data_IF_461383612344
#
_entry.id   IF_461383612344
#
_cell.length_a   1.000
_cell.length_b   1.000
_cell.length_c   1.000
_cell.angle_alpha   90.00
_cell.angle_beta   90.00
_cell.angle_gamma   90.00
#
_symmetry.space_group_name_H-M   'P 1'
#
loop_
_entity.id
_entity.type
_entity.pdbx_description
1 polymer ?
#
# COMPACT_ATOMS: atom_id res chain seq x y z
N UNK A 1 -43.12 -30.04 14.21
CA UNK A 1 -41.83 -29.32 14.88
C UNK A 1 -41.08 -29.42 13.93
N UNK A 2 -40.72 -28.51 13.00
CA UNK A 2 -39.74 -28.75 12.13
C UNK A 2 -38.70 -27.31 12.22
N UNK A 3 -37.74 -28.22 12.73
CA UNK A 3 -36.39 -27.27 13.19
C UNK A 3 -35.63 -26.92 11.74
N UNK A 4 -36.22 -25.96 11.34
CA UNK A 4 -34.74 -25.50 10.18
C UNK A 4 -33.36 -25.25 11.36
N UNK A 5 -32.44 -26.11 10.18
CA UNK A 5 -31.18 -26.29 10.77
C UNK A 5 -30.95 -24.68 10.11
N UNK A 6 -30.56 -23.66 11.12
CA UNK A 6 -30.05 -22.42 9.98
C UNK A 6 -28.55 -22.73 9.79
N UNK A 7 -27.92 -22.56 8.43
CA UNK A 7 -26.69 -23.11 8.12
C UNK A 7 -26.16 -21.74 8.16
N UNK A 8 -25.12 -21.89 9.18
CA UNK A 8 -24.42 -20.62 8.85
C UNK A 8 -23.55 -20.24 7.85
N UNK A 9 -24.19 -19.25 7.03
CA UNK A 9 -23.84 -18.51 5.79
C UNK A 9 -22.59 -18.71 6.76
N UNK A 10 -21.38 -19.04 5.47
CA UNK A 10 -20.32 -18.82 5.11
C UNK A 10 -20.13 -17.69 4.97
N UNK A 11 -19.62 -16.57 5.70
CA UNK A 11 -19.55 -15.03 5.29
C UNK A 11 -17.56 -15.40 4.73
N UNK A 12 -17.92 -15.71 3.01
CA UNK A 12 -16.82 -15.44 2.56
C UNK A 12 -16.01 -14.17 2.97
N UNK A 13 -15.14 -14.38 3.64
CA UNK A 13 -13.85 -14.02 3.83
C UNK A 13 -13.40 -13.75 2.92
N UNK A 14 -13.75 -13.66 1.61
CA UNK A 14 -12.66 -13.19 0.44
C UNK A 14 -11.39 -13.05 0.86
N UNK A 15 -11.03 -14.18 1.05
CA UNK A 15 -9.36 -14.24 1.88
C UNK A 15 -8.54 -13.19 1.35
N UNK A 16 -8.61 -12.07 2.51
CA UNK A 16 -7.52 -10.61 2.50
C UNK A 16 -6.36 -11.82 2.23
N UNK A 17 -6.04 -12.06 0.70
CA UNK A 17 -4.99 -13.01 0.66
C UNK A 17 -3.77 -12.39 1.54
N UNK A 18 -3.17 -13.10 2.81
CA UNK A 18 -2.82 -12.76 4.05
C UNK A 18 -1.47 -11.87 3.94
N UNK A 19 -1.52 -10.09 3.95
CA UNK A 19 -0.44 -9.41 3.74
C UNK A 19 0.14 -10.34 4.42
N UNK A 20 1.82 -10.60 3.99
CA UNK A 20 2.87 -10.96 4.16
C UNK A 20 3.36 -9.39 5.42
N UNK A 21 4.09 -9.43 6.29
CA UNK A 21 4.56 -8.85 6.91
C UNK A 21 5.54 -7.76 6.02
N UNK A 22 5.96 -8.67 5.27
CA UNK A 22 6.99 -8.03 3.88
C UNK A 22 6.28 -7.17 2.59
N UNK A 23 5.21 -7.42 2.50
CA UNK A 23 4.52 -6.65 2.25
C UNK A 23 4.08 -5.39 2.26
N UNK A 24 3.47 -5.41 3.74
CA UNK A 24 2.87 -4.33 4.67
C UNK A 24 4.32 -3.23 4.48
N UNK A 25 5.65 -4.39 4.99
CA UNK A 25 6.45 -3.18 5.27
C UNK A 25 7.50 -2.61 4.26
N UNK A 26 6.70 -3.04 2.72
CA UNK A 26 7.14 -2.56 1.46
C UNK A 26 5.88 -0.97 1.59
N UNK A 27 4.59 -1.56 1.56
CA UNK A 27 3.82 -0.06 1.43
C UNK A 27 3.91 1.22 2.58
N UNK A 28 4.28 0.50 3.97
CA UNK A 28 4.43 1.49 4.77
C UNK A 28 6.07 2.13 4.12
N UNK A 29 7.14 1.63 3.53
CA UNK A 29 8.21 2.14 3.19
C UNK A 29 8.27 3.08 1.91
N UNK A 30 7.01 2.76 1.64
CA UNK A 30 6.33 3.89 -0.44
C UNK A 30 5.91 4.88 0.50
N UNK A 31 5.07 5.00 1.47
CA UNK A 31 4.10 6.17 1.90
C UNK A 31 5.45 6.82 2.79
N UNK A 32 6.17 6.11 3.65
CA UNK A 32 7.52 7.15 4.28
C UNK A 32 8.37 7.22 3.18
N UNK A 33 9.05 7.15 2.29
CA UNK A 33 9.51 7.64 1.34
C UNK A 33 8.93 8.98 0.63
N UNK A 34 7.31 8.93 0.09
CA UNK A 34 6.42 9.67 -0.34
C UNK A 34 6.39 11.04 0.59
N UNK A 35 6.34 10.69 2.08
CA UNK A 35 6.83 11.73 3.11
C UNK A 35 7.54 12.36 3.14
N UNK A 36 8.91 11.67 3.08
CA UNK A 36 10.22 12.53 2.99
C UNK A 36 9.80 13.46 2.23
N UNK A 37 10.11 12.74 0.84
CA UNK A 37 10.47 13.85 -0.43
C UNK A 37 9.75 14.63 -0.46
N UNK A 38 8.05 14.37 -0.19
CA UNK A 38 7.23 16.16 -0.01
C UNK A 38 7.90 16.90 0.84
N UNK A 39 8.25 16.36 2.49
CA UNK A 39 9.06 17.21 3.03
C UNK A 39 10.00 17.99 2.69
N UNK A 40 10.66 17.48 1.89
CA UNK A 40 12.11 17.72 1.63
C UNK A 40 11.66 19.06 0.39
N UNK A 41 10.54 18.40 -0.84
CA UNK A 41 10.17 19.38 -1.86
C UNK A 41 9.47 20.95 -0.83
N UNK A 42 8.80 20.85 0.20
CA UNK A 42 8.25 22.06 0.77
C UNK A 42 9.31 22.42 1.65
N UNK A 43 10.44 22.00 2.02
CA UNK A 43 11.56 22.77 2.48
C UNK A 43 12.41 23.37 1.53
N UNK A 44 12.21 23.45 0.43
CA UNK A 44 13.02 23.65 -0.78
C UNK A 44 14.42 22.74 -1.38
N UNK A 45 14.65 21.83 -0.56
CA UNK A 45 15.85 21.34 -0.66
C UNK A 45 16.08 19.74 -1.73
N UNK A 46 15.05 19.93 -2.62
CA UNK A 46 15.03 19.38 -3.71
C UNK A 46 14.02 20.44 -4.75
N UNK A 47 14.26 19.89 -5.99
CA UNK A 47 13.29 20.79 -6.89
C UNK A 47 12.45 19.70 -7.65
N UNK A 48 11.02 19.98 -7.78
CA UNK A 48 9.53 19.03 -8.20
C UNK A 48 10.46 18.66 -9.64
N UNK A 49 11.36 18.63 -10.38
CA UNK A 49 12.11 17.96 -11.48
C UNK A 49 12.56 16.53 -10.47
N UNK A 50 13.38 16.45 -9.27
CA UNK A 50 13.97 16.03 -8.46
C UNK A 50 12.77 14.94 -7.61
N UNK A 51 11.99 15.57 -7.30
CA UNK A 51 10.77 15.06 -6.69
C UNK A 51 10.01 13.87 -7.37
N UNK A 52 9.98 14.14 -8.59
CA UNK A 52 9.39 13.10 -9.84
C UNK A 52 9.85 12.40 -10.40
N UNK A 53 11.32 12.05 -10.14
CA UNK A 53 12.50 11.11 -10.46
C UNK A 53 12.99 9.99 -9.18
N UNK A 54 12.50 11.14 -7.61
CA UNK A 54 12.42 10.23 -6.72
C UNK A 54 11.39 9.01 -6.55
N UNK A 55 9.80 10.18 -7.03
CA UNK A 55 9.02 9.10 -6.82
C UNK A 55 8.83 7.68 -7.99
N UNK A 56 9.57 8.14 -8.97
CA UNK A 56 9.38 6.71 -10.17
C UNK A 56 10.33 6.07 -9.75
N UNK A 57 11.30 6.02 -8.76
CA UNK A 57 12.70 5.42 -8.41
C UNK A 57 11.69 4.32 -6.57
N UNK A 58 10.95 5.19 -6.56
CA UNK A 58 10.14 4.70 -5.01
C UNK A 58 9.43 3.89 -5.49
N UNK A 59 8.48 3.67 -6.70
CA UNK A 59 7.44 3.10 -7.28
C UNK A 59 8.05 1.80 -7.64
N UNK A 60 9.49 2.04 -8.28
CA UNK A 60 10.02 0.67 -8.73
C UNK A 60 10.99 -0.13 -7.74
N UNK A 61 11.55 0.75 -6.53
CA UNK A 61 12.10 0.14 -5.58
C UNK A 61 10.93 -0.86 -4.51
N UNK A 62 9.81 0.13 -4.75
CA UNK A 62 9.05 -0.76 -3.74
C UNK A 62 8.10 -1.52 -4.37
N UNK A 63 7.79 -2.94 -4.97
CA UNK A 63 7.07 -3.33 -5.44
C UNK A 63 5.80 -3.49 -4.65
N UNK A 64 5.18 -2.20 -4.14
CA UNK A 64 4.18 -2.56 -3.71
C UNK A 64 2.84 -2.78 -4.26
N UNK A 65 1.19 -3.62 -3.70
CA UNK A 65 0.32 -3.61 -4.56
C UNK A 65 -0.40 -2.46 -4.80
N UNK A 66 -0.04 -1.27 -4.23
CA UNK A 66 -0.58 0.31 -4.36
C UNK A 66 -0.06 0.87 -5.47
N UNK A 67 1.51 0.19 -5.85
CA UNK A 67 1.75 1.05 -6.99
C UNK A 67 1.34 0.64 -8.16
N UNK A 68 0.91 -0.31 -8.47
CA UNK A 68 -0.13 -0.80 -9.45
C UNK A 68 -1.19 -0.20 -9.88
N UNK A 69 -1.73 0.51 -8.86
CA UNK A 69 -3.06 1.11 -8.81
C UNK A 69 -3.01 2.87 -9.11
N UNK A 70 -1.94 3.23 -8.75
CA UNK A 70 -1.12 4.59 -9.13
C UNK A 70 -1.19 4.69 -10.29
#
# INVERSE_FOLDING_TARGET
MQVTEVTPTTTQHTALSQITHEQLQHEFNFLRAEHLTKTMLNQGLITADEYRRIMVENVVTFPTFISQIL
#
